data_IF_368070684612
#
_entry.id   IF_368070684612
#
_cell.length_a   1.000
_cell.length_b   1.000
_cell.length_c   1.000
_cell.angle_alpha   90.00
_cell.angle_beta   90.00
_cell.angle_gamma   90.00
#
_symmetry.space_group_name_H-M   'P 1'
#
loop_
_entity.id
_entity.type
_entity.pdbx_description
1 polymer ?
#
# COMPACT_ATOMS: atom_id res chain seq x y z
N UNK A 1 -32.40 -26.62 21.96
CA UNK A 1 -31.88 -27.16 23.23
C UNK A 1 -30.73 -26.83 23.35
N UNK A 2 -30.40 -26.71 24.62
CA UNK A 2 -29.39 -25.99 24.98
C UNK A 2 -28.59 -26.72 25.55
N UNK A 3 -27.36 -26.65 24.77
CA UNK A 3 -25.90 -27.49 24.98
C UNK A 3 -25.52 -26.76 26.20
N UNK A 4 -25.01 -27.55 27.12
CA UNK A 4 -24.39 -27.40 28.83
C UNK A 4 -22.83 -26.58 28.07
N UNK A 5 -22.95 -25.47 27.85
CA UNK A 5 -21.34 -24.97 27.49
C UNK A 5 -20.51 -24.53 28.95
N UNK A 6 -19.76 -25.27 29.14
CA UNK A 6 -19.11 -24.92 30.33
C UNK A 6 -18.56 -23.57 30.44
N UNK A 7 -19.17 -22.92 31.37
CA UNK A 7 -18.90 -20.88 31.59
C UNK A 7 -17.21 -21.37 31.16
N UNK A 8 -17.23 -19.53 29.92
CA UNK A 8 -15.93 -19.25 29.78
C UNK A 8 -15.37 -18.79 30.05
N UNK A 9 -15.46 -18.29 31.83
CA UNK A 9 -15.00 -17.88 33.31
C UNK A 9 -14.34 -19.36 33.51
N UNK A 10 -14.64 -20.61 33.65
CA UNK A 10 -13.66 -21.55 34.38
C UNK A 10 -12.44 -21.79 33.62
N UNK A 11 -12.61 -21.50 32.08
CA UNK A 11 -11.29 -21.48 31.37
C UNK A 11 -10.43 -20.32 31.37
N UNK A 12 -10.79 -18.87 30.98
CA UNK A 12 -10.14 -17.55 30.35
C UNK A 12 -10.71 -16.58 32.15
N UNK A 13 -9.68 -15.99 32.25
CA UNK A 13 -9.72 -14.55 32.78
C UNK A 13 -9.87 -12.98 32.44
N UNK A 14 -8.91 -13.70 30.73
CA UNK A 14 -9.44 -12.44 30.23
C UNK A 14 -9.92 -13.23 28.54
N UNK A 15 -11.03 -12.36 27.75
CA UNK A 15 -11.41 -12.56 26.39
C UNK A 15 -11.26 -11.45 25.59
N UNK A 16 -10.78 -10.70 25.10
CA UNK A 16 -11.00 -9.53 24.65
C UNK A 16 -9.93 -9.09 22.98
N UNK A 17 -11.14 -8.38 22.75
CA UNK A 17 -10.68 -7.82 20.68
C UNK A 17 -10.35 -6.59 21.58
N UNK A 18 -9.40 -5.39 21.05
CA UNK A 18 -9.12 -4.42 21.05
C UNK A 18 -8.81 -3.75 19.62
N UNK A 19 -9.22 -2.42 19.20
CA UNK A 19 -8.21 -1.44 18.33
C UNK A 19 -6.34 -1.36 18.82
N UNK A 20 -5.72 -1.78 17.63
CA UNK A 20 -4.42 -1.61 18.40
C UNK A 20 -3.73 -0.34 17.19
N UNK A 21 -4.21 0.27 16.35
CA UNK A 21 -3.93 1.52 15.88
C UNK A 21 -5.27 2.80 16.43
N UNK A 22 -4.35 3.60 16.01
CA UNK A 22 -4.73 5.25 16.87
C UNK A 22 -6.43 5.58 16.23
N UNK A 23 -6.56 5.11 14.89
CA UNK A 23 -7.92 5.15 14.70
C UNK A 23 -8.53 4.24 13.98
N UNK A 24 -10.35 3.43 13.96
CA UNK A 24 -11.10 2.77 13.84
C UNK A 24 -11.65 2.89 12.00
N UNK A 25 -10.54 4.13 11.26
CA UNK A 25 -11.04 3.87 10.27
C UNK A 25 -9.97 3.11 8.86
N UNK A 26 -10.00 3.52 7.73
CA UNK A 26 -9.34 2.75 6.82
C UNK A 26 -9.98 3.32 5.36
N UNK A 27 -8.80 3.96 4.36
CA UNK A 27 -9.48 4.09 3.06
C UNK A 27 -9.77 2.45 2.53
N UNK A 28 -10.68 2.97 1.57
CA UNK A 28 -11.20 1.77 0.85
C UNK A 28 -10.53 1.65 -0.51
N UNK A 29 -9.07 1.36 -0.32
CA UNK A 29 -8.02 1.05 -1.11
C UNK A 29 -7.39 -0.31 -0.89
N UNK A 30 -8.04 -1.21 0.12
CA UNK A 30 -6.70 -2.75 0.03
C UNK A 30 -6.00 -2.38 0.32
N UNK A 31 -5.08 -1.32 1.06
CA UNK A 31 -4.26 -1.27 1.08
C UNK A 31 -3.54 -0.91 2.13
N UNK A 32 -4.09 0.12 3.25
CA UNK A 32 -4.26 0.41 4.29
C UNK A 32 -4.87 0.31 5.30
N UNK A 33 -4.19 -0.57 6.34
CA UNK A 33 -4.62 -1.82 7.30
C UNK A 33 -5.33 -0.46 8.75
N UNK A 34 -5.61 -1.65 9.03
CA UNK A 34 -6.16 -1.21 10.53
C UNK A 34 -5.45 -2.31 12.03
N UNK A 35 -4.80 -1.91 12.65
CA UNK A 35 -4.68 -3.16 13.38
C UNK A 35 -5.75 -3.24 14.66
N UNK A 36 -5.89 -5.00 14.67
CA UNK A 36 -6.82 -5.38 15.88
C UNK A 36 -6.18 -6.26 16.91
N UNK A 37 -6.00 -6.20 17.71
CA UNK A 37 -5.24 -7.15 19.06
C UNK A 37 -6.43 -8.08 19.59
N UNK A 38 -6.14 -9.30 19.44
CA UNK A 38 -7.14 -10.35 20.36
C UNK A 38 -6.06 -11.04 21.08
N UNK A 39 -6.85 -10.59 22.82
CA UNK A 39 -5.98 -10.69 23.84
C UNK A 39 -6.81 -11.92 25.04
N UNK A 40 -6.10 -13.01 24.73
CA UNK A 40 -6.94 -14.13 25.99
C UNK A 40 -5.99 -14.00 27.10
N UNK A 41 -5.98 -14.52 28.24
CA UNK A 41 -5.53 -14.97 29.47
C UNK A 41 -6.38 -16.10 30.08
N UNK A 42 -5.68 -17.25 30.02
CA UNK A 42 -5.93 -18.60 30.81
C UNK A 42 -5.86 -18.55 32.52
N UNK A 43 -7.48 -19.32 32.92
CA UNK A 43 -7.58 -18.92 34.27
C UNK A 43 -6.74 -20.02 35.73
N UNK A 44 -6.01 -19.39 36.64
CA UNK A 44 -5.55 -20.44 37.73
C UNK A 44 -3.83 -20.43 36.69
N UNK A 45 -3.70 -21.77 37.45
CA UNK A 45 -2.23 -22.74 36.27
C UNK A 45 -3.04 -23.16 35.12
N UNK A 46 -3.69 -23.16 34.59
CA UNK A 46 -3.95 -23.47 33.06
C UNK A 46 -3.16 -22.41 32.31
N UNK A 47 -3.10 -23.83 31.29
CA UNK A 47 -2.21 -23.04 29.80
C UNK A 47 -2.88 -23.04 28.79
N UNK A 48 -2.78 -22.50 27.61
CA UNK A 48 -3.11 -22.69 26.54
C UNK A 48 -2.60 -23.92 25.55
N UNK A 49 -3.37 -24.93 24.75
CA UNK A 49 -2.46 -25.80 23.82
C UNK A 49 -1.94 -25.22 22.68
N UNK A 50 -1.39 -25.78 21.62
CA UNK A 50 -1.01 -24.90 20.64
C UNK A 50 -2.51 -24.67 19.32
N UNK A 51 -3.35 -25.68 19.25
CA UNK A 51 -4.48 -25.46 18.70
C UNK A 51 -5.45 -24.40 19.14
N UNK A 52 -5.33 -24.31 20.60
CA UNK A 52 -6.29 -23.34 20.97
C UNK A 52 -6.04 -21.73 20.57
N UNK A 53 -4.33 -22.02 20.69
CA UNK A 53 -3.65 -20.55 20.13
C UNK A 53 -3.99 -20.34 18.27
N UNK A 54 -3.58 -21.61 18.05
CA UNK A 54 -4.43 -21.69 16.37
C UNK A 54 -5.63 -20.91 16.37
N UNK A 55 -6.82 -21.23 16.93
CA UNK A 55 -7.95 -21.13 17.05
C UNK A 55 -8.52 -19.85 17.41
N UNK A 56 -7.77 -19.19 17.99
CA UNK A 56 -8.05 -17.41 18.03
C UNK A 56 -7.97 -16.77 17.08
N UNK A 57 -9.21 -16.43 16.69
CA UNK A 57 -9.27 -15.66 15.06
C UNK A 57 -10.50 -14.44 14.85
N UNK A 58 -9.99 -13.95 14.23
CA UNK A 58 -11.56 -12.35 14.60
C UNK A 58 -12.38 -13.05 13.60
N UNK A 59 -13.42 -12.80 13.78
CA UNK A 59 -14.64 -13.18 13.34
C UNK A 59 -16.18 -11.82 13.00
N UNK A 60 -17.08 -11.80 12.50
CA UNK A 60 -17.50 -10.88 12.28
C UNK A 60 -19.17 -11.89 12.54
N UNK A 61 -20.49 -11.21 12.35
CA UNK A 61 -21.83 -11.87 12.73
C UNK A 61 -22.22 -11.50 11.13
N UNK A 62 -22.50 -12.37 10.20
CA UNK A 62 -23.20 -11.93 9.44
C UNK A 62 -24.66 -11.88 9.33
N UNK A 63 -25.45 -11.60 8.46
CA UNK A 63 -27.44 -11.38 7.92
C UNK A 63 -27.77 -13.02 8.60
N UNK A 64 -27.03 -13.57 8.69
CA UNK A 64 -28.14 -14.84 9.35
C UNK A 64 -27.35 -15.10 11.02
N UNK A 65 -26.84 -13.83 11.34
CA UNK A 65 -26.26 -14.75 12.92
C UNK A 65 -25.28 -15.08 13.12
N UNK A 66 -24.40 -15.53 12.29
CA UNK A 66 -23.45 -16.38 12.49
C UNK A 66 -21.96 -15.64 12.54
N UNK A 67 -21.27 -16.58 13.45
CA UNK A 67 -20.09 -15.62 13.83
C UNK A 67 -19.58 -16.73 12.21
N UNK A 68 -18.60 -15.74 11.20
CA UNK A 68 -18.07 -15.95 10.41
C UNK A 68 -16.29 -15.31 10.37
N UNK A 69 -15.69 -16.13 10.15
CA UNK A 69 -14.08 -15.59 9.89
C UNK A 69 -13.84 -14.54 8.85
N UNK A 70 -13.09 -13.52 9.73
CA UNK A 70 -12.49 -12.45 8.21
C UNK A 70 -12.14 -13.49 7.59
N UNK A 71 -12.19 -13.43 6.03
CA UNK A 71 -10.98 -14.21 5.12
C UNK A 71 -9.59 -13.40 5.08
N UNK A 72 -8.88 -14.33 4.64
CA UNK A 72 -7.19 -13.95 4.48
C UNK A 72 -7.10 -13.14 3.06
N UNK A 73 -8.44 -13.15 1.99
CA UNK A 73 -8.08 -12.78 0.94
C UNK A 73 -9.38 -11.84 0.33
N UNK A 74 -9.58 -10.66 -0.20
CA UNK A 74 -10.80 -10.20 -0.48
C UNK A 74 -11.47 -11.06 -1.53
N UNK A 75 -12.63 -11.30 -1.25
CA UNK A 75 -13.59 -11.78 -1.83
C UNK A 75 -15.00 -11.45 -1.68
N UNK A 76 -15.80 -12.30 -1.50
CA UNK A 76 -17.34 -11.44 -1.56
C UNK A 76 -17.14 -10.61 -0.58
N UNK A 77 -16.52 -10.93 0.99
CA UNK A 77 -16.93 -10.39 1.81
C UNK A 77 -15.46 -9.22 1.05
N UNK A 78 -15.92 -7.71 1.27
CA UNK A 78 -14.63 -6.84 0.51
C UNK A 78 -13.83 -6.25 1.84
N UNK A 79 -13.65 -6.98 2.86
CA UNK A 79 -12.97 -6.83 4.03
C UNK A 79 -11.73 -8.19 4.36
N UNK A 80 -10.82 -8.01 4.54
CA UNK A 80 -10.11 -9.45 4.44
C UNK A 80 -8.75 -8.85 5.77
N UNK A 81 -8.36 -9.96 6.47
CA UNK A 81 -7.61 -9.69 7.56
C UNK A 81 -6.04 -10.41 6.89
N UNK A 82 -4.37 -10.09 7.76
CA UNK A 82 -3.27 -10.20 7.48
C UNK A 82 -3.09 -11.36 9.00
N UNK A 83 -1.96 -11.48 9.05
CA UNK A 83 -0.96 -11.70 10.73
C UNK A 83 0.00 -10.85 10.30
N UNK A 84 0.31 -10.24 9.24
CA UNK A 84 1.70 -9.20 8.69
C UNK A 84 1.40 -8.10 8.16
N UNK A 85 1.71 -6.77 9.01
CA UNK A 85 1.12 -5.40 7.90
C UNK A 85 2.35 -4.95 6.90
N UNK A 86 1.92 -4.95 5.72
CA UNK A 86 2.85 -4.20 4.86
C UNK A 86 3.43 -2.97 5.34
N UNK A 87 4.64 -3.01 5.68
CA UNK A 87 5.41 -2.20 6.04
C UNK A 87 5.13 -0.87 5.48
N UNK A 88 5.12 -1.04 3.99
CA UNK A 88 4.84 0.26 2.95
C UNK A 88 3.65 1.55 3.35
N UNK A 89 2.93 0.49 4.20
CA UNK A 89 1.86 1.01 4.24
C UNK A 89 1.16 2.20 5.78
N UNK A 90 1.24 3.41 6.22
CA UNK A 90 0.86 3.65 7.20
C UNK A 90 -1.06 3.66 8.00
N UNK A 91 -0.54 3.48 9.05
CA UNK A 91 -2.59 3.00 9.57
C UNK A 91 -3.20 4.70 8.90
N UNK A 92 -4.49 4.47 9.05
CA UNK A 92 -5.22 5.81 9.19
C UNK A 92 -4.71 6.96 9.74
N UNK A 93 -4.87 8.58 9.42
CA UNK A 93 -4.37 9.66 10.09
C UNK A 93 -5.31 9.49 11.34
N UNK A 94 -4.46 9.61 12.47
CA UNK A 94 -5.04 10.17 13.93
C UNK A 94 -3.96 10.64 14.95
N UNK A 95 -4.41 10.76 16.07
CA UNK A 95 -3.03 11.66 16.54
C UNK A 95 -2.52 10.14 17.19
N UNK A 96 -1.05 10.18 16.98
CA UNK A 96 -0.32 9.23 17.07
C UNK A 96 -0.13 9.11 18.49
N UNK A 97 -0.64 7.72 19.30
CA UNK A 97 0.64 6.79 19.95
C UNK A 97 1.22 6.11 19.01
N UNK A 98 2.35 6.48 18.90
CA UNK A 98 3.62 5.34 19.04
C UNK A 98 3.30 4.45 20.37
N UNK A 99 3.01 3.30 19.64
CA UNK A 99 3.09 1.76 20.65
C UNK A 99 4.24 1.67 19.33
N UNK A 100 5.13 2.22 20.37
CA UNK A 100 6.62 1.48 20.36
C UNK A 100 6.15 0.05 20.29
N UNK A 101 6.76 -0.70 19.09
CA UNK A 101 6.63 -2.04 19.35
C UNK A 101 7.88 -2.28 20.14
N UNK A 102 7.00 -2.92 21.66
CA UNK A 102 7.93 -3.83 22.67
C UNK A 102 8.42 -4.84 21.65
N UNK A 103 9.69 -4.41 20.91
CA UNK A 103 10.05 -5.66 20.61
C UNK A 103 10.42 -6.50 22.41
N UNK A 104 9.09 -7.44 22.70
CA UNK A 104 9.59 -8.04 24.21
C UNK A 104 9.81 -9.33 23.67
N UNK A 105 11.38 -9.27 24.13
CA UNK A 105 12.21 -10.61 24.23
C UNK A 105 11.72 -11.59 24.94
N UNK A 106 11.26 -12.79 24.67
CA UNK A 106 11.21 -13.96 25.93
C UNK A 106 10.14 -14.70 26.37
N UNK A 107 10.01 -16.11 26.43
CA UNK A 107 8.19 -16.42 26.63
C UNK A 107 7.42 -16.24 28.40
N UNK A 108 6.97 -15.57 28.10
CA UNK A 108 6.22 -15.98 29.33
C UNK A 108 5.10 -16.82 29.25
N UNK A 109 5.29 -17.82 29.89
CA UNK A 109 4.08 -19.04 29.91
C UNK A 109 2.97 -18.62 29.34
N UNK A 110 2.18 -19.86 28.80
CA UNK A 110 1.18 -20.12 27.68
C UNK A 110 0.16 -19.80 28.67
N UNK A 111 -0.05 -18.32 29.58
CA UNK A 111 -1.32 -18.19 30.25
C UNK A 111 -2.08 -17.10 29.61
N UNK A 112 -1.05 -16.44 29.13
CA UNK A 112 -1.55 -14.78 28.00
C UNK A 112 -1.22 -15.00 26.53
N UNK A 113 -2.08 -14.31 26.22
CA UNK A 113 -1.46 -14.94 24.46
C UNK A 113 -2.66 -13.69 23.95
N UNK A 114 -1.50 -12.75 22.90
CA UNK A 114 -1.95 -11.48 22.23
C UNK A 114 -1.32 -11.75 20.54
N UNK A 115 -2.81 -11.67 19.46
CA UNK A 115 -2.26 -11.83 18.55
C UNK A 115 -3.07 -10.98 17.55
N UNK A 116 -1.86 -10.62 17.25
CA UNK A 116 -2.13 -8.95 15.97
C UNK A 116 -3.07 -9.17 14.66
N UNK A 117 -4.17 -8.56 14.15
CA UNK A 117 -4.03 -8.53 12.78
C UNK A 117 -4.26 -7.71 12.57
N UNK A 118 -4.03 -7.08 10.81
CA UNK A 118 -4.37 -5.98 10.01
C UNK A 118 -5.37 -6.25 9.15
N UNK A 119 -6.07 -5.33 9.52
CA UNK A 119 -7.61 -5.58 8.34
C UNK A 119 -7.63 -4.65 7.20
N UNK A 120 -8.08 -5.36 5.77
CA UNK A 120 -7.91 -4.51 5.17
C UNK A 120 -9.89 -3.97 4.28
N UNK A 121 -9.96 -3.38 3.63
CA UNK A 121 -11.25 -2.98 2.80
C UNK A 121 -10.84 -2.69 1.36
N UNK A 122 -11.77 -2.52 0.67
CA UNK A 122 -12.42 -2.13 -0.59
C UNK A 122 -13.70 -1.75 -0.67
N UNK A 123 -14.65 -2.18 0.42
CA UNK A 123 -15.63 -1.74 0.94
C UNK A 123 -16.42 -0.26 0.45
N UNK A 124 -17.44 -0.20 0.16
CA UNK A 124 -17.79 1.51 0.07
C UNK A 124 -17.48 2.65 1.17
N UNK A 125 -17.67 3.89 0.84
CA UNK A 125 -17.25 4.89 1.86
C UNK A 125 -18.84 4.58 3.05
N UNK A 126 -18.46 4.64 4.33
CA UNK A 126 -19.39 4.37 5.26
C UNK A 126 -19.58 2.83 5.30
N UNK A 127 -19.47 2.24 4.61
CA UNK A 127 -19.48 0.63 5.27
C UNK A 127 -18.82 0.77 6.57
N UNK A 128 -19.56 -0.35 7.37
CA UNK A 128 -19.33 -0.41 9.04
C UNK A 128 -19.20 -1.74 8.88
N UNK A 129 -18.06 -2.24 9.42
CA UNK A 129 -18.17 -4.01 9.86
C UNK A 129 -17.62 -3.85 11.37
N UNK A 130 -18.50 -4.93 12.51
CA UNK A 130 -18.61 -5.10 13.34
C UNK A 130 -17.73 -6.62 13.51
N UNK A 131 -16.38 -6.47 14.45
CA UNK A 131 -15.88 -7.51 14.91
C UNK A 131 -16.00 -8.18 16.22
N UNK A 132 -15.65 -9.87 16.30
CA UNK A 132 -15.56 -10.20 17.48
C UNK A 132 -14.24 -11.36 17.26
N UNK A 133 -14.01 -11.46 18.60
CA UNK A 133 -12.70 -12.79 18.61
C UNK A 133 -13.56 -14.16 18.73
N UNK A 134 -12.88 -15.20 18.27
CA UNK A 134 -13.50 -15.91 18.72
C UNK A 134 -12.61 -17.40 18.89
N UNK A 135 -12.42 -18.19 20.02
CA UNK A 135 -11.24 -18.48 20.66
C UNK A 135 -11.98 -20.28 20.61
N UNK A 136 -11.46 -21.86 20.30
CA UNK A 136 -11.71 -23.06 20.60
C UNK A 136 -11.58 -23.56 21.58
N UNK A 137 -12.16 -24.00 22.80
CA UNK A 137 -11.52 -24.90 23.64
C UNK A 137 -10.83 -26.08 23.17
N UNK A 138 -10.11 -27.22 23.43
CA UNK A 138 -9.35 -28.40 23.46
C UNK A 138 -9.42 -29.00 24.33
N UNK A 139 -9.95 -30.19 24.43
CA UNK A 139 -9.75 -31.13 25.77
C UNK A 139 -9.53 -32.61 24.79
N UNK A 140 -8.64 -33.41 25.59
CA UNK A 140 -8.47 -34.68 25.45
C UNK A 140 -9.52 -35.60 26.21
N UNK A 141 -9.99 -36.31 25.47
CA UNK A 141 -10.84 -37.48 26.46
C UNK A 141 -9.84 -38.76 26.75
N UNK A 142 -10.13 -39.25 27.64
CA UNK A 142 -9.28 -40.59 28.19
C UNK A 142 -9.39 -41.26 27.42
N UNK A 143 -8.14 -41.93 26.67
CA UNK A 143 -7.55 -42.81 25.64
C UNK A 143 -7.70 -42.86 24.72
N UNK A 144 -8.17 -40.99 24.04
CA UNK A 144 -7.52 -40.59 22.77
C UNK A 144 -5.88 -40.26 23.07
N UNK A 145 -5.58 -39.79 21.85
CA UNK A 145 -4.01 -39.43 22.03
C UNK A 145 -3.59 -37.67 21.35
N UNK A 146 -4.89 -37.52 20.50
CA UNK A 146 -5.37 -35.82 19.90
C UNK A 146 -6.26 -35.13 20.88
N UNK A 147 -6.25 -34.17 21.28
CA UNK A 147 -7.01 -32.89 21.61
C UNK A 147 -7.85 -32.99 20.78
N UNK A 148 -9.46 -32.66 21.05
CA UNK A 148 -10.59 -32.53 19.80
C UNK A 148 -11.25 -31.16 20.35
N UNK A 149 -11.65 -30.65 19.84
CA UNK A 149 -12.94 -29.56 19.90
C UNK A 149 -13.93 -29.74 20.78
N UNK A 150 -13.81 -28.62 21.85
CA UNK A 150 -15.01 -29.12 22.81
C UNK A 150 -16.37 -27.88 22.94
N UNK A 151 -15.56 -26.39 22.82
CA UNK A 151 -16.44 -25.49 23.29
C UNK A 151 -15.90 -24.15 22.23
N UNK A 152 -16.27 -23.56 21.33
CA UNK A 152 -16.28 -22.54 20.98
C UNK A 152 -16.82 -21.29 21.54
N UNK A 153 -16.07 -20.40 21.76
CA UNK A 153 -16.34 -18.85 22.55
C UNK A 153 -16.28 -17.68 21.74
N UNK A 154 -16.52 -17.22 21.56
CA UNK A 154 -16.83 -15.77 20.88
C UNK A 154 -17.07 -14.50 22.06
N UNK A 155 -16.22 -13.43 21.84
CA UNK A 155 -16.11 -12.30 22.45
C UNK A 155 -17.53 -11.41 23.02
N UNK A 156 -18.61 -11.28 22.15
CA UNK A 156 -20.13 -10.98 22.60
C UNK A 156 -20.67 -11.79 23.58
N UNK A 157 -20.41 -12.92 23.98
CA UNK A 157 -20.58 -13.65 25.28
C UNK A 157 -20.69 -12.88 26.49
N UNK A 158 -21.33 -13.45 27.30
CA UNK A 158 -20.59 -12.74 28.30
C UNK A 158 -19.86 -14.05 29.53
N UNK A 159 -19.42 -13.66 29.85
CA UNK A 159 -18.98 -12.34 30.57
C UNK A 159 -17.83 -11.00 29.91
N UNK A 160 -17.51 -11.32 28.60
CA UNK A 160 -16.39 -10.36 28.39
C UNK A 160 -16.70 -9.43 27.45
N UNK A 161 -18.01 -10.02 26.93
CA UNK A 161 -18.47 -8.27 25.97
C UNK A 161 -18.06 -7.63 25.61
N UNK A 162 -17.01 -7.53 24.34
CA UNK A 162 -15.87 -6.89 23.46
C UNK A 162 -16.21 -6.92 22.18
N UNK A 163 -15.94 -6.05 21.51
CA UNK A 163 -16.33 -5.79 19.89
C UNK A 163 -15.49 -4.67 19.62
N UNK A 164 -14.82 -4.34 18.69
CA UNK A 164 -14.65 -3.14 17.50
C UNK A 164 -15.40 -2.98 16.43
N UNK A 165 -15.33 -1.90 16.29
CA UNK A 165 -16.06 -1.33 14.97
C UNK A 165 -15.28 -0.55 13.90
N UNK A 166 -15.26 -1.19 12.58
CA UNK A 166 -14.25 -0.23 12.13
C UNK A 166 -15.41 0.47 10.55
N UNK A 167 -14.81 1.45 10.28
CA UNK A 167 -15.42 2.33 9.12
C UNK A 167 -14.78 2.37 7.97
N UNK A 168 -15.30 2.30 7.02
CA UNK A 168 -14.44 2.31 5.57
C UNK A 168 -14.80 3.99 4.97
N UNK A 169 -13.43 4.71 4.63
CA UNK A 169 -13.40 6.06 4.17
C UNK A 169 -13.12 6.08 3.04
N UNK A 170 -13.41 7.47 2.13
CA UNK A 170 -13.22 7.40 1.14
C UNK A 170 -11.44 8.25 1.03
N UNK A 171 -10.72 7.78 0.12
CA UNK A 171 -9.76 8.52 -0.33
C UNK A 171 -9.82 10.13 -0.26
N UNK A 172 -9.12 11.05 0.34
CA UNK A 172 -9.17 12.10 0.23
C UNK A 172 -8.47 12.80 -1.15
N UNK A 173 -9.88 13.83 -1.51
CA UNK A 173 -9.46 14.40 -3.52
C UNK A 173 -7.58 15.00 -3.46
N UNK A 174 -7.50 14.51 -4.05
CA UNK A 174 -6.05 15.57 -4.67
C UNK A 174 -6.33 16.22 -5.63
N UNK A 175 -5.61 17.46 -5.34
CA UNK A 175 -5.42 18.32 -6.61
C UNK A 175 -4.42 19.10 -7.11
N UNK A 176 -3.77 18.75 -8.43
CA UNK A 176 -2.14 19.57 -8.55
C UNK A 176 -2.78 21.06 -8.69
N UNK A 177 -2.11 22.05 -8.20
CA UNK A 177 -0.63 22.21 -7.59
C UNK A 177 -0.73 21.83 -6.16
N UNK A 178 -2.21 22.24 -5.49
CA UNK A 178 -2.32 21.83 -4.10
C UNK A 178 -1.62 21.30 -3.25
N UNK A 179 -1.72 20.10 -3.34
CA UNK A 179 -1.50 18.83 -2.47
C UNK A 179 -0.12 18.26 -3.56
N UNK A 180 0.51 18.56 -4.23
CA UNK A 180 1.98 18.21 -4.67
C UNK A 180 2.85 19.86 -4.46
N UNK A 181 4.11 19.02 -4.70
CA UNK A 181 5.51 19.81 -5.43
C UNK A 181 5.97 19.40 -7.07
N UNK A 182 6.02 19.94 -7.48
CA UNK A 182 6.99 19.91 -8.74
C UNK A 182 8.00 20.88 -9.25
N UNK A 183 9.03 20.14 -8.52
CA UNK A 183 10.29 21.25 -8.66
C UNK A 183 11.72 20.81 -9.55
N UNK A 184 12.28 21.22 -10.30
CA UNK A 184 13.58 21.50 -10.93
C UNK A 184 14.90 20.93 -9.55
N UNK A 185 15.10 19.72 -9.57
CA UNK A 185 15.77 19.01 -8.26
C UNK A 185 17.08 19.19 -8.54
N UNK A 186 17.75 19.19 -10.08
CA UNK A 186 19.28 19.09 -10.61
C UNK A 186 18.81 19.87 -12.16
N UNK A 187 20.29 20.33 -12.34
CA UNK A 187 19.97 21.22 -13.80
C UNK A 187 21.56 20.86 -14.19
N UNK A 188 21.87 20.67 -15.14
CA UNK A 188 23.34 20.07 -15.65
C UNK A 188 23.67 20.77 -17.31
N UNK A 189 23.84 21.73 -17.66
CA UNK A 189 24.26 22.19 -19.01
C UNK A 189 25.54 21.82 -19.78
N UNK A 190 25.92 21.12 -20.42
CA UNK A 190 27.17 20.87 -21.76
C UNK A 190 27.05 22.00 -22.60
N UNK A 191 28.22 21.46 -23.31
CA UNK A 191 28.73 22.72 -24.29
C UNK A 191 28.36 22.02 -25.36
N UNK A 192 27.46 21.77 -26.24
CA UNK A 192 26.69 23.39 -26.93
C UNK A 192 26.00 23.22 -25.50
N UNK A 193 25.04 24.29 -24.99
CA UNK A 193 23.98 24.08 -23.84
C UNK A 193 22.98 23.48 -23.79
N UNK A 194 22.41 22.94 -25.47
CA UNK A 194 21.21 22.05 -25.79
C UNK A 194 21.41 20.46 -25.65
N UNK A 195 23.27 20.84 -24.98
CA UNK A 195 23.29 19.04 -24.27
C UNK A 195 22.86 19.49 -22.71
N UNK A 196 22.45 18.60 -21.94
CA UNK A 196 21.87 18.88 -20.99
C UNK A 196 21.32 18.05 -19.85
N UNK A 197 21.30 17.93 -18.96
CA UNK A 197 20.27 16.72 -17.85
C UNK A 197 19.80 17.82 -16.88
N UNK A 198 18.30 17.47 -16.88
CA UNK A 198 17.13 18.54 -16.15
C UNK A 198 16.58 17.45 -15.58
N UNK A 199 16.44 17.35 -13.69
CA UNK A 199 15.61 16.12 -13.13
C UNK A 199 14.59 17.10 -12.29
N UNK A 200 13.15 16.59 -12.60
CA UNK A 200 12.03 17.39 -11.86
C UNK A 200 11.79 16.20 -10.80
N UNK A 201 11.41 16.55 -9.44
CA UNK A 201 11.44 16.09 -8.68
C UNK A 201 9.79 15.83 -8.57
N UNK A 202 8.75 15.02 -7.84
CA UNK A 202 7.27 15.14 -8.06
C UNK A 202 7.23 14.10 -6.56
N UNK A 203 6.62 14.85 -5.80
CA UNK A 203 6.45 14.67 -4.55
C UNK A 203 4.98 15.36 -3.74
N UNK A 204 4.55 14.63 -2.50
CA UNK A 204 3.23 14.96 -1.78
C UNK A 204 3.42 15.55 -1.00
N UNK A 205 2.37 16.46 -0.78
CA UNK A 205 2.99 17.73 0.85
C UNK A 205 2.81 17.30 2.00
N UNK A 206 1.88 16.47 1.90
CA UNK A 206 1.44 15.59 3.02
C UNK A 206 1.44 14.24 3.51
N UNK A 207 1.97 13.64 2.52
CA UNK A 207 2.30 12.15 2.51
C UNK A 207 3.63 11.98 2.20
N UNK A 208 3.91 10.65 2.05
CA UNK A 208 4.89 10.38 1.26
C UNK A 208 4.43 9.02 -0.08
N UNK A 209 5.07 9.38 -1.28
CA UNK A 209 4.95 8.31 -1.77
C UNK A 209 6.05 6.89 -1.83
N UNK A 210 5.82 5.67 -1.33
CA UNK A 210 6.15 4.27 -0.87
C UNK A 210 6.21 3.45 -1.89
N UNK A 211 5.85 3.57 -3.51
CA UNK A 211 5.93 2.75 -4.53
C UNK A 211 5.75 3.61 -5.68
N UNK A 212 6.08 3.33 -6.97
CA UNK A 212 5.71 3.55 -8.23
C UNK A 212 6.15 2.64 -9.53
N UNK A 213 5.90 2.63 -10.52
CA UNK A 213 5.79 1.47 -12.04
C UNK A 213 5.17 2.38 -12.80
N UNK A 214 5.87 2.41 -14.25
CA UNK A 214 4.96 2.46 -15.00
C UNK A 214 3.59 2.41 -15.25
N UNK A 215 2.57 2.69 -16.00
CA UNK A 215 1.25 2.28 -15.95
C UNK A 215 1.40 1.18 -17.21
N UNK A 216 0.88 -0.51 -17.19
CA UNK A 216 1.12 -1.63 -18.09
C UNK A 216 0.90 -1.35 -19.49
N UNK A 217 0.33 -0.31 -19.96
CA UNK A 217 -0.16 0.51 -20.89
C UNK A 217 0.47 1.29 -21.32
N UNK A 218 1.67 1.96 -20.88
CA UNK A 218 2.38 2.94 -21.53
C UNK A 218 3.45 2.70 -21.64
N UNK A 219 4.07 2.10 -22.22
CA UNK A 219 5.50 1.84 -22.70
C UNK A 219 6.04 2.21 -24.05
N UNK A 220 5.40 3.67 -24.39
CA UNK A 220 6.02 4.28 -25.32
C UNK A 220 7.02 5.08 -25.16
N UNK A 221 7.01 5.63 -24.18
CA UNK A 221 8.14 6.33 -23.53
C UNK A 221 8.09 7.84 -24.29
N UNK A 222 8.91 8.47 -24.00
CA UNK A 222 8.69 9.87 -24.39
C UNK A 222 10.19 10.84 -24.75
N UNK A 223 9.78 11.02 -26.16
CA UNK A 223 10.74 11.68 -26.26
C UNK A 223 10.39 13.13 -27.68
N UNK A 224 11.41 13.79 -27.72
CA UNK A 224 11.00 15.18 -28.59
C UNK A 224 12.61 15.56 -29.26
N UNK A 225 12.33 15.98 -30.59
CA UNK A 225 13.28 16.20 -31.57
C UNK A 225 12.95 17.97 -31.54
N UNK A 226 14.19 18.68 -31.48
CA UNK A 226 14.01 20.25 -32.15
C UNK A 226 13.62 20.07 -33.16
N UNK A 227 13.74 19.63 -34.15
CA UNK A 227 12.88 19.99 -35.78
C UNK A 227 12.27 18.08 -36.27
N UNK A 228 11.51 17.78 -36.76
CA UNK A 228 10.52 16.83 -37.39
C UNK A 228 11.26 16.61 -38.84
N UNK A 229 12.49 16.59 -39.61
CA UNK A 229 13.10 16.50 -40.14
C UNK A 229 14.67 15.13 -40.59
N UNK A 230 14.30 14.13 -41.57
CA UNK A 230 15.29 13.68 -41.67
C UNK A 230 17.32 14.48 -41.59
N UNK A 231 17.65 13.46 -40.77
CA UNK A 231 19.19 13.97 -40.33
C UNK A 231 19.03 15.14 -39.09
N UNK A 232 18.10 15.51 -38.58
CA UNK A 232 18.00 15.58 -37.24
C UNK A 232 18.08 14.99 -36.51
N UNK A 233 19.08 15.61 -35.32
CA UNK A 233 19.69 14.28 -34.11
C UNK A 233 19.63 15.21 -32.66
N UNK A 234 19.02 16.07 -32.75
CA UNK A 234 18.98 17.30 -31.34
C UNK A 234 17.71 16.88 -31.11
N UNK A 235 17.41 16.00 -30.04
CA UNK A 235 16.55 15.38 -28.96
C UNK A 235 16.46 15.58 -27.55
N UNK A 236 15.98 15.25 -26.95
CA UNK A 236 15.09 15.26 -25.56
C UNK A 236 14.57 13.73 -24.85
N UNK A 237 15.21 12.89 -24.39
CA UNK A 237 14.25 11.90 -23.95
C UNK A 237 14.27 11.57 -22.73
N UNK A 238 13.06 11.17 -22.58
CA UNK A 238 12.33 11.63 -20.65
C UNK A 238 12.83 9.82 -20.31
N UNK A 239 13.47 9.71 -18.79
CA UNK A 239 13.68 8.84 -18.02
C UNK A 239 13.05 9.04 -16.76
N UNK A 240 12.63 7.75 -16.24
CA UNK A 240 12.25 7.76 -15.22
C UNK A 240 12.39 7.41 -14.17
N UNK A 241 13.20 7.59 -12.57
CA UNK A 241 13.38 6.89 -11.49
C UNK A 241 12.34 6.94 -10.53
N UNK A 242 12.26 5.93 -10.18
CA UNK A 242 10.78 5.59 -9.06
C UNK A 242 11.18 6.00 -7.88
N UNK A 243 10.13 5.72 -7.33
CA UNK A 243 10.38 5.82 -5.66
C UNK A 243 11.73 4.72 -4.84
N UNK A 244 12.45 5.96 -3.75
CA UNK A 244 13.77 4.86 -3.42
C UNK A 244 14.32 4.26 -4.51
N UNK A 245 14.71 4.62 -6.21
CA UNK A 245 15.07 4.04 -7.05
C UNK A 245 16.17 4.73 -7.38
N UNK A 246 17.66 4.77 -7.73
CA UNK A 246 18.10 5.66 -8.20
C UNK A 246 18.34 5.64 -9.76
N UNK A 247 18.09 4.27 -9.90
CA UNK A 247 18.56 3.74 -11.45
C UNK A 247 17.07 4.84 -12.25
N UNK A 248 17.61 5.10 -13.51
CA UNK A 248 17.08 5.74 -14.64
C UNK A 248 16.31 4.44 -15.56
N UNK A 249 14.88 4.22 -15.90
CA UNK A 249 14.23 3.95 -16.62
C UNK A 249 14.10 4.27 -17.71
N UNK A 250 13.78 4.18 -18.56
CA UNK A 250 13.54 4.37 -19.72
C UNK A 250 12.75 3.38 -20.58
N UNK A 251 11.64 4.10 -21.47
CA UNK A 251 10.67 2.94 -22.53
C UNK A 251 10.65 3.05 -23.47
N UNK A 252 10.33 2.34 -24.05
CA UNK A 252 9.71 2.53 -25.79
C UNK A 252 10.94 2.74 -26.84
N UNK A 253 12.21 3.16 -26.36
CA UNK A 253 13.34 2.88 -27.80
C UNK A 253 14.23 2.41 -27.36
N UNK A 254 14.61 1.90 -28.55
CA UNK A 254 16.18 1.10 -28.87
C UNK A 254 16.95 2.45 -29.53
N UNK A 255 17.25 3.63 -28.66
CA UNK A 255 18.53 4.85 -29.31
C UNK A 255 19.71 4.02 -29.52
N UNK A 256 20.43 4.83 -31.35
CA UNK A 256 21.25 4.21 -31.70
C UNK A 256 22.75 4.34 -30.92
N UNK A 257 23.69 3.42 -30.85
CA UNK A 257 24.69 2.86 -30.30
C UNK A 257 25.81 4.61 -29.67
N UNK A 258 25.68 5.70 -30.66
CA UNK A 258 26.05 6.91 -30.48
C UNK A 258 25.79 7.34 -29.24
N UNK A 259 24.18 7.52 -28.61
CA UNK A 259 23.27 8.03 -27.71
C UNK A 259 23.84 7.15 -26.35
N UNK A 260 24.15 7.83 -25.28
CA UNK A 260 24.92 7.37 -23.82
C UNK A 260 23.58 7.34 -22.75
N UNK A 261 22.65 6.76 -22.65
CA UNK A 261 21.57 6.84 -21.28
C UNK A 261 21.75 7.66 -20.26
N UNK A 262 21.71 8.38 -19.34
CA UNK A 262 22.20 8.34 -18.31
C UNK A 262 21.60 7.23 -17.12
N UNK A 263 22.10 6.22 -16.56
CA UNK A 263 22.22 5.30 -15.95
C UNK A 263 21.73 5.41 -14.51
N UNK A 264 21.78 6.97 -14.08
CA UNK A 264 21.10 7.40 -12.78
C UNK A 264 21.20 8.75 -12.35
N UNK A 265 19.50 9.04 -11.46
CA UNK A 265 19.68 9.70 -10.72
C UNK A 265 20.90 10.69 -10.02
N UNK A 266 21.00 12.17 -9.99
CA UNK A 266 21.44 12.81 -8.97
C UNK A 266 21.16 12.85 -7.87
N UNK A 267 19.49 13.29 -8.22
CA UNK A 267 18.39 14.27 -7.19
C UNK A 267 17.80 12.66 -5.71
N UNK A 268 17.92 12.69 -5.03
CA UNK A 268 17.12 11.77 -3.94
C UNK A 268 15.59 11.10 -4.78
N UNK A 269 15.16 10.12 -4.15
CA UNK A 269 14.02 9.75 -4.96
C UNK A 269 13.35 8.76 -4.03
N UNK A 270 13.92 9.20 -2.39
CA UNK A 270 13.11 9.00 -1.07
C UNK A 270 12.03 9.44 -1.22
N UNK A 271 11.00 9.20 -1.06
CA UNK A 271 9.55 9.97 -1.10
C UNK A 271 9.38 10.17 -2.56
N UNK A 272 9.80 10.42 -3.44
CA UNK A 272 9.72 11.06 -4.79
C UNK A 272 9.54 10.41 -6.01
N UNK A 273 8.91 10.94 -7.11
CA UNK A 273 9.44 10.27 -8.58
C UNK A 273 10.28 11.30 -8.92
N UNK A 274 11.02 10.90 -9.81
CA UNK A 274 12.19 11.67 -10.17
C UNK A 274 12.03 11.79 -12.33
N UNK A 275 11.30 12.80 -12.68
CA UNK A 275 11.46 13.01 -14.00
C UNK A 275 12.69 13.52 -14.28
N UNK A 276 13.33 12.49 -15.64
CA UNK A 276 15.10 13.29 -15.80
C UNK A 276 14.49 13.68 -17.56
N UNK A 277 14.99 14.83 -17.80
CA UNK A 277 15.16 15.01 -19.34
C UNK A 277 16.64 15.21 -19.58
N UNK A 278 16.80 14.20 -20.94
CA UNK A 278 18.23 14.37 -21.68
C UNK A 278 17.93 15.22 -22.62
N UNK A 279 18.82 16.33 -22.77
CA UNK A 279 19.03 16.33 -24.49
C UNK A 279 20.71 15.89 -25.10
N UNK A 280 20.55 15.77 -25.92
CA UNK A 280 21.36 15.50 -26.60
C UNK A 280 21.46 15.60 -27.94
N UNK A 281 22.04 15.12 -28.83
CA UNK A 281 22.24 15.77 -30.35
C UNK A 281 22.98 14.71 -31.39
N UNK A 282 22.77 13.50 -30.86
CA UNK A 282 23.58 12.60 -31.40
C UNK A 282 21.90 11.35 -31.33
N UNK A 283 20.87 11.70 -31.25
CA UNK A 283 19.63 11.17 -31.41
C UNK A 283 18.73 10.89 -32.59
N UNK A 284 19.12 10.28 -34.05
CA UNK A 284 18.92 10.62 -35.47
C UNK A 284 16.96 10.62 -35.26
N UNK A 285 16.25 11.30 -35.95
CA UNK A 285 14.84 11.39 -35.76
C UNK A 285 14.58 10.28 -37.06
N UNK A 286 13.90 9.31 -36.59
CA UNK A 286 13.55 7.91 -37.08
C UNK A 286 12.01 8.42 -37.33
N UNK A 287 12.10 7.87 -39.01
CA UNK A 287 10.57 8.68 -39.30
C UNK A 287 10.06 7.01 -39.71
N UNK A 288 9.21 6.13 -39.30
CA UNK A 288 8.64 4.93 -39.85
C UNK A 288 7.77 4.90 -40.64
N UNK A 289 7.33 6.16 -41.16
CA UNK A 289 6.30 6.18 -42.18
C UNK A 289 4.65 6.44 -41.01
N UNK A 290 4.98 6.35 -39.70
CA UNK A 290 4.25 7.00 -38.95
C UNK A 290 4.79 8.23 -38.17
N UNK A 291 4.48 9.24 -38.40
CA UNK A 291 4.68 10.10 -37.80
C UNK A 291 4.86 9.73 -36.33
N UNK A 292 6.08 10.35 -35.34
CA UNK A 292 6.19 10.01 -33.98
C UNK A 292 5.13 10.88 -32.73
N UNK A 293 4.10 11.21 -33.95
CA UNK A 293 2.95 12.11 -33.38
C UNK A 293 2.21 11.67 -31.56
N UNK A 294 2.23 10.48 -31.26
CA UNK A 294 2.42 9.58 -30.15
C UNK A 294 3.00 9.74 -29.27
N UNK A 295 4.37 9.89 -29.42
CA UNK A 295 5.50 9.60 -28.23
C UNK A 295 6.58 11.19 -27.89
N UNK A 296 5.93 12.43 -28.04
CA UNK A 296 6.22 13.40 -27.19
C UNK A 296 5.27 13.69 -26.21
N UNK A 297 4.79 12.23 -25.58
CA UNK A 297 3.72 12.34 -24.35
C UNK A 297 2.35 12.43 -24.88
N UNK A 298 1.41 12.59 -23.40
CA UNK A 298 2.56 12.18 -22.24
C UNK A 298 2.36 10.70 -22.06
N UNK A 299 3.50 10.82 -21.35
CA UNK A 299 3.84 9.58 -20.46
C UNK A 299 3.56 9.28 -18.78
N UNK A 300 2.92 8.16 -18.55
CA UNK A 300 2.18 7.80 -17.20
C UNK A 300 2.89 6.88 -16.40
N UNK A 301 2.62 7.64 -14.95
CA UNK A 301 3.48 6.82 -13.75
C UNK A 301 2.29 6.75 -12.70
N UNK A 302 2.35 5.38 -12.57
CA UNK A 302 1.29 5.02 -11.33
C UNK A 302 1.96 5.51 -9.89
N UNK A 303 1.63 6.15 -9.07
CA UNK A 303 2.49 6.10 -7.54
C UNK A 303 1.66 5.87 -6.36
N UNK A 304 2.15 5.02 -5.30
CA UNK A 304 1.21 4.99 -4.32
C UNK A 304 1.64 5.61 -2.68
N UNK A 305 1.06 6.18 -2.78
CA UNK A 305 1.64 7.07 -1.57
C UNK A 305 1.26 5.96 -0.16
N UNK A 306 2.13 6.67 1.09
CA UNK A 306 1.81 5.90 2.12
C UNK A 306 0.42 5.10 2.62
N UNK A 307 -0.92 6.30 2.38
CA UNK A 307 -2.14 6.27 3.25
C UNK A 307 -2.93 4.94 1.81
N UNK A 308 -1.59 4.42 1.27
CA UNK A 308 -2.52 3.16 0.20
C UNK A 308 -2.91 4.19 -1.15
N UNK A 309 -3.54 5.38 -1.05
CA UNK A 309 -3.94 5.93 -2.69
C UNK A 309 -2.94 5.67 -3.18
N UNK A 310 -3.64 5.75 -4.80
CA UNK A 310 -3.12 5.66 -6.34
C UNK A 310 -3.52 6.74 -6.93
N UNK A 311 -1.71 7.23 -7.10
CA UNK A 311 -1.99 8.34 -8.30
C UNK A 311 -1.66 8.21 -9.53
N UNK A 312 -2.09 8.67 -10.65
CA UNK A 312 -1.67 8.70 -12.16
C UNK A 312 -1.21 10.07 -12.05
N UNK A 313 0.30 10.14 -12.40
CA UNK A 313 1.32 11.58 -12.62
C UNK A 313 1.36 11.07 -14.05
N UNK A 314 0.51 11.78 -14.78
CA UNK A 314 0.96 12.53 -16.14
C UNK A 314 1.84 13.16 -16.86
N UNK A 315 2.62 13.48 -17.22
CA UNK A 315 3.83 14.26 -17.87
C UNK A 315 4.01 14.39 -19.42
N UNK A 316 3.76 15.48 -19.67
CA UNK A 316 4.31 15.98 -21.02
C UNK A 316 5.14 16.96 -21.51
N UNK A 317 5.93 17.31 -22.57
CA UNK A 317 6.87 18.39 -23.06
C UNK A 317 5.59 19.70 -22.93
N UNK A 318 6.61 20.83 -22.45
CA UNK A 318 5.08 22.16 -22.58
C UNK A 318 5.61 22.59 -24.21
N UNK A 319 3.90 23.31 -24.63
CA UNK A 319 3.79 23.27 -25.58
C UNK A 319 4.93 24.01 -26.62
N UNK A 320 5.63 23.29 -28.01
CA UNK A 320 7.17 23.75 -28.35
C UNK A 320 8.37 23.88 -28.23
N UNK A 321 8.06 23.39 -26.94
CA UNK A 321 10.11 23.29 -25.73
C UNK A 321 10.28 21.83 -25.60
N UNK A 322 11.38 21.81 -25.93
CA UNK A 322 11.89 20.23 -25.43
C UNK A 322 12.82 20.38 -24.18
N UNK A 323 12.73 21.39 -23.46
CA UNK A 323 13.30 21.61 -22.35
C UNK A 323 13.10 21.51 -21.12
N UNK A 324 11.15 21.97 -21.12
CA UNK A 324 10.19 21.87 -20.27
C UNK A 324 9.61 20.81 -20.06
N UNK A 325 9.17 20.15 -18.99
CA UNK A 325 7.63 19.56 -19.29
C UNK A 325 6.62 20.32 -18.12
N UNK A 326 5.61 20.03 -18.27
CA UNK A 326 3.87 19.75 -17.40
C UNK A 326 3.78 18.57 -16.80
N UNK A 327 3.43 18.71 -15.25
CA UNK A 327 2.60 17.43 -14.59
C UNK A 327 1.22 18.04 -15.11
N UNK A 328 0.14 16.74 -14.86
CA UNK A 328 -1.21 16.98 -14.95
C UNK A 328 -1.21 15.57 -13.95
N UNK A 329 -1.71 15.64 -12.88
CA UNK A 329 -2.00 15.02 -11.69
C UNK A 329 -3.97 14.18 -11.89
N UNK A 330 -4.21 13.28 -11.69
CA UNK A 330 -5.08 12.36 -11.72
C UNK A 330 -5.26 11.40 -10.60
N UNK A 331 -5.99 11.45 -9.36
CA UNK A 331 -6.03 10.45 -8.18
C UNK A 331 -7.73 9.86 -8.61
N UNK A 332 -7.10 8.35 -9.20
CA UNK A 332 -8.50 7.61 -9.33
C UNK A 332 -8.80 6.60 -7.77
N UNK A 333 -9.82 6.72 -7.71
CA UNK A 333 -10.83 6.76 -6.44
C UNK A 333 -9.88 4.70 -6.66
N UNK A 334 -10.44 4.09 -5.50
CA UNK A 334 -9.90 2.43 -6.20
C UNK A 334 -10.79 1.81 -6.68
N UNK A 335 -10.10 1.03 -7.77
CA UNK A 335 -11.11 0.24 -8.50
C UNK A 335 -11.66 -0.78 -8.08
#
# INVERSE_FOLDING_TARGET
MSKNNSPIRDWLTEFKIELGSASNYLYNNTRQPVKINLTVEAKGDLTFLDEEVESLVIVYINNKGEHIEIPTNPGELKWHCTDSKDPLYDYFEGAAEDNKESLGAVPAALKSITKSYYIYTGDNHGAVLKLYAKITKYEKDPGETEPKPKYTYTSDNTPFSSSVILEAKRPPAFNFPDHYQFNLAYSESGVPEDLFVHEHSVSLKRFRFVKSAFEDNDKKGMIRWDRKEIGQTWATHVGIAGVGERKVQYQGFTLGDSFTARENVTSSTQDKVVILLQGANNIEYYYDGNPPSGREGPCTIRAYDSQGNKHTLSFRFEDGQRVNVLLDVTVNAAD
#
